data_IF_275422129883
#
_entry.id   IF_275422129883
#
_cell.length_a   1.000
_cell.length_b   1.000
_cell.length_c   1.000
_cell.angle_alpha   90.00
_cell.angle_beta   90.00
_cell.angle_gamma   90.00
#
_symmetry.space_group_name_H-M   'P 1'
#
loop_
_entity.id
_entity.type
_entity.pdbx_description
1 polymer ?
#
# COMPACT_ATOMS: atom_id res chain seq x y z
N UNK A 1 -6.44 12.14 -20.15
CA UNK A 1 -7.23 13.32 -19.23
C UNK A 1 -7.28 13.41 -17.98
N UNK A 2 -7.71 12.13 -17.39
CA UNK A 2 -7.77 11.84 -15.51
C UNK A 2 -6.05 11.77 -15.61
N UNK A 3 -5.03 10.80 -15.85
CA UNK A 3 -4.25 11.21 -15.27
C UNK A 3 -3.07 12.68 -15.42
N UNK A 4 -3.66 13.14 -16.44
CA UNK A 4 -3.16 14.46 -16.80
C UNK A 4 -3.41 15.55 -15.66
N UNK A 5 -5.02 15.45 -15.13
CA UNK A 5 -5.59 16.73 -14.48
C UNK A 5 -5.00 15.95 -13.11
N UNK A 6 -4.53 14.66 -12.79
CA UNK A 6 -4.27 13.97 -11.10
C UNK A 6 -2.83 14.93 -11.35
N UNK A 7 -1.88 15.33 -12.28
CA UNK A 7 -0.55 15.45 -12.22
C UNK A 7 -0.57 16.90 -12.27
N UNK A 8 -1.39 17.69 -13.18
CA UNK A 8 -1.60 19.32 -12.80
C UNK A 8 -2.00 19.44 -11.28
N UNK A 9 -3.06 18.47 -10.82
CA UNK A 9 -3.34 19.08 -9.29
C UNK A 9 -2.26 18.14 -8.29
N UNK A 10 -1.13 17.95 -8.83
CA UNK A 10 -0.08 17.09 -7.44
C UNK A 10 0.97 18.47 -7.76
N UNK A 11 1.06 18.76 -8.71
CA UNK A 11 1.96 19.67 -9.21
C UNK A 11 1.80 21.49 -8.70
N UNK A 12 0.20 21.89 -9.15
CA UNK A 12 -0.51 22.86 -8.10
C UNK A 12 -0.47 22.64 -6.71
N UNK A 13 -0.51 21.16 -5.97
CA UNK A 13 -0.07 21.31 -4.17
C UNK A 13 1.06 21.44 -4.01
N UNK A 14 2.00 21.94 -5.12
CA UNK A 14 3.49 21.84 -4.67
C UNK A 14 4.43 20.28 -4.89
N UNK A 15 3.50 19.34 -4.94
CA UNK A 15 4.10 17.58 -4.62
C UNK A 15 4.52 17.02 -5.83
N UNK A 16 5.66 16.94 -6.01
CA UNK A 16 6.17 16.04 -6.59
C UNK A 16 5.46 14.51 -7.60
N UNK A 17 4.95 14.79 -8.73
CA UNK A 17 4.02 13.42 -8.72
C UNK A 17 4.65 12.01 -9.20
N UNK A 18 5.46 12.17 -9.68
CA UNK A 18 6.50 11.38 -9.80
C UNK A 18 7.00 10.62 -8.31
N UNK A 19 7.36 11.08 -7.25
CA UNK A 19 7.50 11.05 -6.56
C UNK A 19 6.79 10.61 -5.59
N UNK A 20 5.33 10.86 -5.44
CA UNK A 20 4.12 10.70 -4.76
C UNK A 20 3.61 9.07 -5.30
N UNK A 21 3.66 8.98 -6.54
CA UNK A 21 3.26 7.41 -7.23
C UNK A 21 4.07 6.79 -6.55
N UNK A 22 5.55 6.77 -6.68
CA UNK A 22 6.56 5.93 -6.30
C UNK A 22 6.18 5.73 -4.88
N UNK A 23 6.15 6.32 -3.86
CA UNK A 23 5.83 6.22 -2.27
C UNK A 23 4.75 5.49 -2.51
N UNK A 24 3.22 5.93 -3.08
CA UNK A 24 1.84 4.94 -3.21
C UNK A 24 2.19 3.83 -3.93
N UNK A 25 3.41 2.93 -4.30
CA UNK A 25 3.49 1.87 -5.23
C UNK A 25 3.92 1.24 -4.13
N UNK A 26 5.57 1.87 -3.32
CA UNK A 26 6.09 1.49 -2.31
C UNK A 26 5.74 1.00 -1.14
N UNK A 27 4.31 1.79 -0.70
CA UNK A 27 3.10 1.24 0.34
C UNK A 27 2.31 0.29 -0.64
N UNK A 28 2.21 -0.21 -1.27
CA UNK A 28 0.97 -1.07 -2.12
C UNK A 28 2.14 -2.34 -2.17
N UNK A 29 3.04 -2.58 -2.67
CA UNK A 29 3.96 -3.72 -2.70
C UNK A 29 4.17 -3.81 -0.95
N UNK A 30 4.54 -2.77 0.12
CA UNK A 30 4.98 -3.29 1.67
C UNK A 30 3.58 -4.03 2.31
N UNK A 31 2.59 -3.48 1.67
CA UNK A 31 1.51 -4.24 2.57
C UNK A 31 1.01 -5.65 1.43
N UNK A 32 0.81 -5.43 0.41
CA UNK A 32 0.43 -6.91 -0.02
C UNK A 32 1.89 -8.13 0.14
N UNK A 33 3.10 -7.36 0.48
CA UNK A 33 4.08 -8.64 0.77
C UNK A 33 3.57 -9.11 1.80
N UNK A 34 3.44 -8.28 3.07
CA UNK A 34 2.92 -8.92 4.48
C UNK A 34 1.41 -9.65 4.29
N UNK A 35 0.52 -9.02 3.63
CA UNK A 35 -0.28 -10.26 3.46
C UNK A 35 0.17 -11.71 2.83
N UNK A 36 0.54 -11.58 1.46
CA UNK A 36 1.36 -13.30 1.07
C UNK A 36 1.93 -13.51 2.20
N UNK A 37 2.85 -12.60 3.42
CA UNK A 37 3.97 -13.94 4.31
C UNK A 37 2.44 -14.26 5.20
N UNK A 38 1.75 -13.23 5.92
CA UNK A 38 0.30 -13.45 6.89
C UNK A 38 -0.18 -15.14 6.07
N UNK A 39 -0.28 -15.04 5.19
CA UNK A 39 -1.28 -16.28 4.59
C UNK A 39 -0.46 -17.45 4.20
N UNK A 40 0.83 -16.72 3.74
CA UNK A 40 1.57 -18.07 3.80
C UNK A 40 2.39 -18.84 5.05
N UNK A 41 2.13 -18.22 6.29
CA UNK A 41 2.07 -18.89 7.92
C UNK A 41 1.20 -19.33 7.99
N UNK A 42 -0.13 -19.37 7.55
CA UNK A 42 -1.09 -20.07 7.51
C UNK A 42 -1.14 -21.44 6.70
N UNK A 43 -0.44 -21.69 5.46
CA UNK A 43 -0.76 -22.60 4.36
C UNK A 43 -0.95 -22.32 3.98
N UNK A 44 -2.06 -21.30 3.19
CA UNK A 44 -2.36 -21.22 2.19
C UNK A 44 -2.13 -20.17 1.46
N UNK A 45 -2.43 -19.88 0.21
CA UNK A 45 -2.07 -19.36 -0.54
C UNK A 45 -3.26 -17.89 -1.26
N UNK A 46 -2.77 -16.97 -1.75
CA UNK A 46 -3.31 -15.45 -2.14
C UNK A 46 -4.64 -15.83 -3.25
N UNK A 47 -4.68 -16.84 -4.26
CA UNK A 47 -5.69 -17.67 -4.66
C UNK A 47 -6.98 -18.37 -4.17
N UNK A 48 -6.30 -18.99 -2.47
CA UNK A 48 -7.42 -19.15 -1.83
C UNK A 48 -8.01 -17.98 -0.69
N UNK A 49 -7.39 -17.44 -0.53
CA UNK A 49 -7.83 -16.09 0.84
C UNK A 49 -9.14 -14.72 -0.30
N UNK A 50 -10.31 -15.23 0.60
CA UNK A 50 -11.39 -14.53 0.13
C UNK A 50 -10.96 -12.91 0.25
N UNK A 51 -12.17 -12.11 -0.35
CA UNK A 51 -11.56 -10.37 -0.36
C UNK A 51 -11.92 -10.02 1.07
N UNK A 52 -12.57 -10.43 1.86
CA UNK A 52 -12.62 -10.08 3.18
C UNK A 52 -11.56 -10.43 4.32
N UNK A 53 -10.95 -11.41 4.09
CA UNK A 53 -9.78 -12.12 4.92
C UNK A 53 -7.89 -10.74 4.09
N UNK A 54 -8.53 -10.79 2.63
CA UNK A 54 -7.71 -9.84 2.15
C UNK A 54 -7.40 -8.51 2.91
N UNK A 55 -8.83 -7.79 2.73
CA UNK A 55 -9.02 -6.76 3.14
C UNK A 55 -8.80 -6.70 4.99
N UNK A 56 -9.14 -7.77 5.78
CA UNK A 56 -8.43 -7.87 7.12
C UNK A 56 -7.05 -7.65 7.09
N UNK A 57 -6.39 -8.46 6.87
CA UNK A 57 -4.84 -8.51 6.51
C UNK A 57 -4.43 -7.47 5.80
N UNK A 58 -4.91 -6.57 4.90
CA UNK A 58 -4.61 -5.19 4.21
C UNK A 58 -4.52 -4.52 5.78
N UNK A 59 -5.40 -3.69 6.06
CA UNK A 59 -5.92 -3.37 7.39
C UNK A 59 -4.88 -3.39 8.32
N UNK A 60 -4.75 -4.46 8.71
CA UNK A 60 -3.39 -4.61 9.84
C UNK A 60 -1.94 -4.24 9.24
N UNK A 61 -2.18 -4.46 8.15
CA UNK A 61 -0.58 -3.72 7.02
C UNK A 61 -1.00 -2.08 7.12
N UNK A 62 -1.43 -1.78 7.41
CA UNK A 62 -1.38 -0.11 7.42
C UNK A 62 -1.45 0.02 8.65
N UNK A 63 -1.94 -0.66 9.92
CA UNK A 63 -1.57 -0.44 11.37
C UNK A 63 -0.27 -0.46 11.45
N UNK A 64 0.38 -1.29 10.99
CA UNK A 64 1.99 -1.87 11.20
C UNK A 64 3.05 -0.53 10.67
N UNK A 65 2.86 0.28 9.75
CA UNK A 65 3.62 1.57 9.84
C UNK A 65 3.73 2.73 10.29
N UNK A 66 1.97 2.47 11.67
CA UNK A 66 2.11 3.95 12.05
C UNK A 66 2.22 3.81 13.70
N UNK A 67 3.24 2.34 13.63
CA UNK A 67 4.46 2.26 15.00
C UNK A 67 5.88 2.18 14.93
N UNK A 68 6.18 2.77 13.46
CA UNK A 68 7.77 2.86 13.13
C UNK A 68 8.73 4.12 14.17
N UNK A 69 8.99 4.31 15.30
CA UNK A 69 9.54 5.86 15.73
C UNK A 69 11.05 6.16 15.07
N UNK A 70 11.39 5.51 14.12
CA UNK A 70 12.42 5.86 13.06
C UNK A 70 11.75 6.80 11.84
N UNK A 71 11.39 8.12 11.74
CA UNK A 71 11.05 8.72 11.56
C UNK A 71 11.48 10.38 12.03
N UNK A 72 12.65 10.38 12.79
CA UNK A 72 13.25 11.95 13.11
C UNK A 72 14.50 12.30 11.93
#
# INVERSE_FOLDING_TARGET
DVLFAAINLARLAGVNPEQALRRSNEKFVTRFSFIEAALKEQGRSLHEASLQEMDELWNEAKGRKANNPLKR
#
